data_IF_957198822926
#
_entry.id   IF_957198822926
#
_cell.length_a   1.000
_cell.length_b   1.000
_cell.length_c   1.000
_cell.angle_alpha   90.00
_cell.angle_beta   90.00
_cell.angle_gamma   90.00
#
_symmetry.space_group_name_H-M   'P 1'
#
loop_
_entity.id
_entity.type
_entity.pdbx_description
1 polymer ?
#
# COMPACT_ATOMS: atom_id res chain seq x y z
N UNK A 1 1.92 -27.30 -43.25
CA UNK A 1 0.49 -26.72 -43.47
C UNK A 1 0.17 -25.62 -42.04
N UNK A 2 0.58 -24.27 -42.14
CA UNK A 2 0.87 -23.40 -41.44
C UNK A 2 -0.43 -22.99 -40.54
N UNK A 3 -0.40 -23.86 -39.09
CA UNK A 3 -1.43 -23.24 -38.45
C UNK A 3 -1.33 -21.71 -38.23
N UNK A 4 -2.20 -20.72 -38.84
CA UNK A 4 -2.40 -19.51 -38.21
C UNK A 4 -2.97 -19.45 -36.97
N UNK A 5 -2.10 -19.10 -35.72
CA UNK A 5 -2.65 -18.88 -34.65
C UNK A 5 -3.66 -17.50 -35.01
N UNK A 6 -4.83 -18.02 -34.74
CA UNK A 6 -5.94 -17.14 -34.68
C UNK A 6 -5.86 -16.25 -33.65
N UNK A 7 -5.70 -15.03 -33.29
CA UNK A 7 -5.69 -14.14 -32.85
C UNK A 7 -7.15 -14.06 -32.41
N UNK A 8 -7.48 -14.64 -30.99
CA UNK A 8 -8.76 -14.32 -30.15
C UNK A 8 -9.07 -12.88 -30.10
N UNK A 9 -10.19 -12.37 -30.37
CA UNK A 9 -10.64 -11.82 -30.37
C UNK A 9 -11.25 -11.20 -28.66
N UNK A 10 -10.99 -12.27 -28.04
CA UNK A 10 -11.22 -11.64 -26.41
C UNK A 10 -9.98 -11.91 -26.14
N UNK A 11 -8.91 -12.35 -26.10
CA UNK A 11 -7.66 -12.63 -25.53
C UNK A 11 -7.47 -10.69 -25.51
N UNK A 12 -7.47 -9.83 -27.02
CA UNK A 12 -6.79 -8.75 -26.75
C UNK A 12 -7.87 -7.87 -26.10
N UNK A 13 -9.13 -7.86 -26.02
CA UNK A 13 -10.02 -6.82 -25.30
C UNK A 13 -10.17 -7.23 -24.24
N UNK A 14 -9.76 -8.32 -23.55
CA UNK A 14 -9.12 -8.52 -22.21
C UNK A 14 -8.21 -7.88 -21.80
N UNK A 15 -6.80 -7.64 -22.59
CA UNK A 15 -5.76 -7.19 -22.39
C UNK A 15 -5.64 -5.36 -22.37
N UNK A 16 -6.44 -4.65 -23.17
CA UNK A 16 -7.11 -3.55 -23.58
C UNK A 16 -7.57 -3.02 -22.57
N UNK A 17 -8.50 -4.00 -21.81
CA UNK A 17 -9.27 -3.65 -20.56
C UNK A 17 -8.93 -3.52 -19.30
N UNK A 18 -7.42 -4.68 -19.38
CA UNK A 18 -6.71 -4.56 -17.69
C UNK A 18 -5.69 -3.63 -18.11
N UNK A 19 -4.91 -3.16 -19.09
CA UNK A 19 -4.23 -2.08 -19.26
C UNK A 19 -5.41 -0.80 -19.05
N UNK A 20 -5.97 -0.75 -19.81
CA UNK A 20 -6.71 0.81 -18.82
C UNK A 20 -7.25 0.86 -18.26
N UNK A 21 -7.43 -0.25 -16.99
CA UNK A 21 -8.24 -0.07 -15.52
C UNK A 21 -6.49 0.27 -14.56
N UNK A 22 -5.61 -0.97 -14.87
CA UNK A 22 -4.29 -0.58 -14.32
C UNK A 22 -3.47 0.69 -14.30
N UNK A 23 -3.78 1.38 -15.03
CA UNK A 23 -3.49 2.66 -15.58
C UNK A 23 -3.16 3.46 -15.04
N UNK A 24 -1.75 3.92 -13.91
CA UNK A 24 -1.76 4.56 -12.46
C UNK A 24 -1.27 6.48 -13.20
N UNK A 25 -1.72 6.49 -14.63
CA UNK A 25 -1.73 8.07 -15.37
C UNK A 25 0.08 8.45 -15.47
N UNK A 26 0.51 7.86 -14.56
CA UNK A 26 2.51 7.97 -15.22
C UNK A 26 3.33 6.75 -14.95
N UNK A 27 4.53 6.63 -14.87
CA UNK A 27 5.40 5.44 -14.83
C UNK A 27 5.77 5.80 -13.40
N UNK A 28 6.15 6.86 -13.24
CA UNK A 28 7.25 6.90 -12.21
C UNK A 28 7.11 8.12 -11.81
N UNK A 29 6.92 8.13 -10.05
CA UNK A 29 6.89 9.33 -9.15
C UNK A 29 7.74 9.00 -7.97
N UNK A 30 8.74 9.52 -7.91
CA UNK A 30 9.99 10.17 -7.01
C UNK A 30 10.72 8.48 -6.60
N UNK A 31 11.20 8.04 -8.13
CA UNK A 31 12.12 6.92 -7.82
C UNK A 31 11.35 5.56 -7.96
N UNK A 32 9.54 6.01 -7.64
CA UNK A 32 9.21 4.65 -7.29
C UNK A 32 8.70 4.37 -8.76
N UNK A 33 8.24 3.15 -9.15
CA UNK A 33 8.15 2.47 -10.51
C UNK A 33 6.13 2.63 -10.22
N UNK A 34 5.51 3.26 -10.99
CA UNK A 34 3.52 3.21 -10.61
C UNK A 34 3.25 2.06 -11.58
N UNK A 35 4.12 1.79 -12.03
CA UNK A 35 3.44 1.04 -13.26
C UNK A 35 3.93 -0.70 -13.00
N UNK A 36 4.53 -0.80 -11.51
CA UNK A 36 4.79 -2.10 -11.27
C UNK A 36 3.64 -1.83 -10.32
N UNK A 37 2.30 -1.14 -10.08
CA UNK A 37 1.36 -1.30 -9.23
C UNK A 37 0.61 -2.07 -10.02
N UNK A 38 -0.61 -3.04 -9.44
CA UNK A 38 -1.52 -3.49 -9.60
C UNK A 38 -3.09 -3.02 -8.85
N UNK A 39 -4.12 -3.39 -9.81
CA UNK A 39 -5.21 -2.84 -9.19
C UNK A 39 -5.52 -2.60 -7.70
N UNK A 40 -6.10 -1.96 -6.98
CA UNK A 40 -6.37 -1.82 -5.60
C UNK A 40 -5.01 -2.15 -4.81
N UNK A 41 -3.97 -1.34 -5.09
CA UNK A 41 -2.54 -1.42 -4.81
C UNK A 41 -2.53 0.27 -4.60
N UNK A 42 -1.21 0.67 -3.31
CA UNK A 42 -0.64 1.62 -3.43
C UNK A 42 0.94 1.48 -2.87
N UNK A 43 1.56 2.75 -3.20
CA UNK A 43 2.90 2.69 -2.12
C UNK A 43 3.00 3.77 -0.71
N UNK A 44 3.81 3.04 -0.14
CA UNK A 44 3.78 3.75 1.12
C UNK A 44 5.29 4.18 1.15
N UNK A 45 5.68 5.28 1.69
CA UNK A 45 7.07 5.52 1.96
C UNK A 45 6.55 5.56 3.44
N UNK A 46 8.55 5.15 4.40
CA UNK A 46 8.33 5.02 5.42
C UNK A 46 9.53 6.07 6.01
N UNK A 47 9.10 6.97 6.92
CA UNK A 47 9.76 7.90 7.31
C UNK A 47 10.18 7.69 9.52
N UNK A 48 11.27 7.81 9.67
CA UNK A 48 10.93 7.48 11.86
C UNK A 48 12.17 7.97 11.74
N UNK A 49 11.77 8.39 12.77
CA UNK A 49 13.14 8.60 14.11
C UNK A 49 13.94 7.79 14.70
N UNK A 50 13.36 6.66 14.91
CA UNK A 50 13.54 5.39 15.64
C UNK A 50 13.18 3.70 14.90
N UNK A 51 13.95 3.17 15.41
CA UNK A 51 13.62 1.49 14.57
C UNK A 51 11.72 1.58 14.85
N UNK A 52 10.98 1.01 14.02
CA UNK A 52 9.74 0.48 14.40
C UNK A 52 9.32 -0.28 13.50
N UNK A 53 8.00 -0.99 14.00
CA UNK A 53 6.93 -2.22 12.95
C UNK A 53 5.99 -1.16 12.68
N UNK A 54 5.40 -1.51 11.15
CA UNK A 54 4.14 -1.43 11.29
C UNK A 54 3.56 -2.28 11.03
N UNK A 55 2.49 -2.63 11.55
CA UNK A 55 1.23 -3.81 11.67
C UNK A 55 0.22 -3.34 11.17
N UNK A 56 -0.37 -4.08 10.96
CA UNK A 56 -1.94 -4.15 9.42
C UNK A 56 -2.68 -4.63 10.04
N UNK A 57 -4.41 -4.53 10.37
CA UNK A 57 -5.29 -5.94 10.24
C UNK A 57 -6.16 -5.01 9.30
N UNK A 58 -7.02 -6.00 8.74
CA UNK A 58 -8.14 -5.66 7.65
C UNK A 58 -9.29 -5.11 9.12
N UNK A 59 -10.24 -4.24 8.40
CA UNK A 59 -11.28 -4.15 9.20
C UNK A 59 -12.44 -5.36 9.11
N UNK A 60 -12.46 -5.83 8.17
CA UNK A 60 -12.98 -6.62 7.67
C UNK A 60 -13.07 -8.44 8.69
N UNK A 61 -11.57 -7.96 9.03
CA UNK A 61 -11.53 -9.73 10.05
C UNK A 61 -11.68 -9.16 11.12
N UNK A 62 -12.96 -10.35 11.60
CA UNK A 62 -12.93 -10.82 12.95
C UNK A 62 -12.20 -11.75 13.73
N UNK A 63 -11.49 -10.86 14.60
CA UNK A 63 -10.68 -11.56 15.18
C UNK A 63 -8.98 -11.46 14.84
N UNK A 64 -8.73 -11.40 14.01
CA UNK A 64 -6.98 -11.47 13.17
C UNK A 64 -6.78 -10.82 14.49
N UNK A 65 -5.24 -11.32 14.58
CA UNK A 65 -3.88 -10.53 14.83
C UNK A 65 -3.16 -9.38 14.09
N UNK A 66 -2.93 -8.49 14.29
CA UNK A 66 -2.10 -7.57 13.59
C UNK A 66 -1.06 -8.25 12.99
N UNK A 67 -0.81 -8.30 11.32
CA UNK A 67 0.15 -8.43 10.72
C UNK A 67 1.42 -7.38 10.90
N UNK A 68 2.91 -8.25 10.85
CA UNK A 68 3.73 -6.86 10.56
C UNK A 68 3.98 -6.94 8.68
N UNK A 69 4.23 -5.49 8.50
CA UNK A 69 3.84 -5.21 7.06
C UNK A 69 5.09 -5.19 6.88
N UNK A 70 5.70 -3.93 7.41
CA UNK A 70 7.34 -3.61 7.13
C UNK A 70 7.85 -2.89 8.77
N UNK A 71 9.23 -3.07 8.56
CA UNK A 71 9.69 -2.64 9.92
C UNK A 71 10.97 -1.52 9.15
N UNK A 72 10.64 -0.25 10.08
CA UNK A 72 11.37 0.99 9.25
C UNK A 72 12.56 1.45 10.40
N UNK A 73 13.56 1.89 9.84
CA UNK A 73 14.65 2.11 10.19
C UNK A 73 15.13 3.80 10.13
N UNK A 74 15.85 4.58 10.69
CA UNK A 74 16.06 5.91 11.27
C UNK A 74 16.91 6.38 9.06
N UNK A 75 17.55 5.36 8.96
CA UNK A 75 18.62 5.62 8.37
C UNK A 75 18.78 5.18 6.66
N UNK A 76 17.71 4.38 6.95
CA UNK A 76 17.05 3.61 5.59
C UNK A 76 15.67 4.38 4.75
N UNK A 77 16.12 4.45 3.81
CA UNK A 77 14.99 4.94 2.62
C UNK A 77 13.72 3.55 2.52
N UNK A 78 12.89 3.77 2.78
CA UNK A 78 11.82 2.37 3.13
C UNK A 78 10.61 2.37 2.48
N UNK A 79 10.02 1.65 1.46
CA UNK A 79 8.85 1.68 0.55
C UNK A 79 8.39 0.16 0.78
N UNK A 80 6.92 0.08 0.67
CA UNK A 80 5.87 -1.40 0.80
C UNK A 80 5.01 -0.71 -0.05
N UNK A 81 4.60 -1.88 -0.37
CA UNK A 81 3.10 -1.68 -1.64
C UNK A 81 2.39 -2.17 -0.18
N UNK A 82 0.91 -1.62 -0.62
CA UNK A 82 -0.07 -2.26 0.36
C UNK A 82 -1.19 -2.19 -0.21
N UNK A 83 -2.29 -2.95 -0.05
CA UNK A 83 -3.43 -3.23 -0.92
C UNK A 83 -4.52 -1.99 -0.07
N UNK A 84 -5.13 -1.52 -0.90
CA UNK A 84 -6.44 -0.63 -0.60
C UNK A 84 -7.84 -0.83 -0.99
N UNK A 85 -7.99 -2.24 -1.39
CA UNK A 85 -9.53 -2.75 -1.56
C UNK A 85 -10.32 -2.99 -0.54
N UNK A 86 -9.44 -3.06 0.79
CA UNK A 86 -10.36 -3.19 2.07
C UNK A 86 -9.57 -1.60 3.25
N UNK A 87 -10.15 -1.39 4.01
CA UNK A 87 -9.70 -0.42 5.13
C UNK A 87 -9.32 -1.36 5.95
N UNK A 88 -7.89 -0.83 6.52
CA UNK A 88 -7.14 -1.61 7.52
C UNK A 88 -6.72 -0.25 8.19
N UNK A 89 -6.57 -1.20 9.33
CA UNK A 89 -6.34 -0.20 10.63
C UNK A 89 -4.60 -1.02 11.15
N UNK A 90 -3.72 0.43 11.32
CA UNK A 90 -2.82 0.14 11.40
C UNK A 90 -2.55 0.69 13.06
N UNK A 91 -1.11 -0.40 13.42
CA UNK A 91 -0.56 0.38 14.45
C UNK A 91 1.05 -0.17 14.43
N UNK A 92 1.96 0.93 14.86
CA UNK A 92 3.28 1.37 15.29
C UNK A 92 3.72 0.82 16.28
N UNK A 93 4.72 -0.26 16.59
CA UNK A 93 5.10 -0.10 17.69
C UNK A 93 6.60 -0.13 17.62
N UNK A 94 7.60 0.84 18.88
CA UNK A 94 8.70 0.83 18.86
C UNK A 94 9.35 -0.70 18.89
N UNK A 95 10.69 -1.11 18.24
CA UNK A 95 11.24 -2.44 18.08
C UNK A 95 10.70 -3.54 17.53
N UNK A 96 10.03 -3.51 16.81
CA UNK A 96 9.03 -4.49 16.58
C UNK A 96 10.02 -5.96 16.36
N UNK A 97 10.03 -6.91 16.92
CA UNK A 97 10.34 -8.46 16.47
C UNK A 97 9.57 -9.52 16.35
N UNK A 98 8.02 -9.36 16.68
CA UNK A 98 7.34 -10.16 16.21
C UNK A 98 6.53 -10.57 14.73
N UNK A 99 6.44 -11.70 14.38
CA UNK A 99 5.68 -11.11 13.20
C UNK A 99 4.20 -11.24 13.38
N UNK A 100 3.57 -11.28 14.25
CA UNK A 100 2.20 -10.66 14.64
C UNK A 100 1.88 -10.41 15.74
N UNK A 101 1.17 -9.62 16.10
CA UNK A 101 1.00 -8.56 17.83
C UNK A 101 -0.83 -8.96 18.07
N UNK A 102 -0.83 -8.98 18.77
CA UNK A 102 -2.70 -9.39 19.48
C UNK A 102 -2.60 -8.03 19.64
N UNK A 103 -4.37 -8.25 19.56
CA UNK A 103 -4.75 -6.59 19.45
C UNK A 103 -4.67 -5.74 20.88
N UNK A 104 -4.99 -6.62 22.20
CA UNK A 104 -4.38 -6.48 23.46
C UNK A 104 -3.24 -5.89 24.00
N UNK A 105 -2.00 -6.05 23.21
CA UNK A 105 -1.06 -5.54 23.35
C UNK A 105 -0.46 -4.23 23.03
N UNK A 106 -1.11 -3.28 24.43
CA UNK A 106 -0.11 -2.18 24.13
C UNK A 106 0.82 -1.78 24.11
N UNK A 107 2.12 -2.37 25.01
CA UNK A 107 3.20 -2.42 25.29
C UNK A 107 4.15 -2.00 24.14
N UNK A 108 4.32 -0.84 23.93
CA UNK A 108 5.32 -0.53 23.25
C UNK A 108 4.54 0.53 21.59
N UNK A 109 3.20 0.51 22.00
CA UNK A 109 2.51 0.88 21.06
C UNK A 109 2.59 2.70 21.23
N UNK A 110 2.82 3.13 20.16
CA UNK A 110 3.47 4.35 19.47
C UNK A 110 2.36 5.33 19.14
N UNK A 111 1.31 4.47 18.37
CA UNK A 111 0.03 5.38 17.15
C UNK A 111 -0.60 4.19 17.00
N UNK A 112 -1.67 4.02 16.98
CA UNK A 112 -3.04 3.38 16.09
C UNK A 112 -3.47 4.62 14.80
N UNK A 113 -3.44 4.35 13.50
CA UNK A 113 -4.24 5.04 12.66
C UNK A 113 -5.14 4.32 11.74
N UNK A 114 -5.89 4.76 11.51
CA UNK A 114 -7.28 3.65 10.11
C UNK A 114 -7.35 5.00 8.80
N UNK A 115 -5.69 4.79 8.44
CA UNK A 115 -5.54 5.47 6.93
C UNK A 115 -6.25 5.26 5.75
N UNK A 116 -7.07 6.54 5.04
CA UNK A 116 -8.20 6.30 3.77
C UNK A 116 -7.04 6.44 2.62
N UNK A 117 -6.61 4.96 2.17
CA UNK A 117 -5.73 5.07 1.11
C UNK A 117 -6.40 4.52 -0.49
N UNK A 118 -5.99 5.18 -1.32
CA UNK A 118 -6.38 4.86 -2.61
C UNK A 118 -5.61 4.10 -3.59
N UNK A 119 -6.14 3.20 -4.22
CA UNK A 119 -5.34 2.95 -5.49
C UNK A 119 -4.41 3.75 -6.45
N UNK A 120 -3.21 3.23 -6.58
CA UNK A 120 -1.99 3.95 -7.17
C UNK A 120 -1.61 5.29 -6.54
N UNK A 121 -2.10 5.76 -5.50
CA UNK A 121 -1.58 6.72 -4.64
C UNK A 121 0.02 6.79 -3.81
N UNK A 122 0.14 7.79 -3.93
CA UNK A 122 1.56 7.32 -2.98
C UNK A 122 1.74 8.14 -1.63
N UNK A 123 2.20 7.54 -1.02
CA UNK A 123 1.41 8.25 0.82
C UNK A 123 2.84 8.17 1.69
N UNK A 124 2.65 9.25 2.57
CA UNK A 124 4.22 8.96 3.36
C UNK A 124 3.35 8.55 5.05
N UNK A 125 4.15 7.93 5.20
CA UNK A 125 3.86 7.34 7.17
C UNK A 125 5.22 7.55 7.38
N UNK A 126 4.50 8.93 8.35
CA UNK A 126 5.60 9.83 9.41
C UNK A 126 5.61 9.08 10.56
N UNK A 127 6.43 8.08 11.09
CA UNK A 127 6.19 7.18 12.52
C UNK A 127 6.95 8.18 13.27
N UNK A 128 6.93 8.97 13.90
CA UNK A 128 7.81 9.69 14.81
C UNK A 128 7.38 9.38 16.45
N UNK A 129 8.15 9.74 17.48
CA UNK A 129 8.18 9.56 19.30
C UNK A 129 7.03 10.31 19.17
N UNK A 130 6.33 11.38 18.61
CA UNK A 130 5.14 12.50 19.01
C UNK A 130 3.82 12.24 18.14
N UNK A 131 4.07 10.82 17.65
CA UNK A 131 3.04 10.16 16.91
C UNK A 131 3.34 9.98 15.40
N UNK A 132 1.94 9.58 14.83
CA UNK A 132 2.21 8.88 13.88
C UNK A 132 0.99 9.86 12.61
N UNK A 133 1.61 10.34 11.41
CA UNK A 133 1.16 11.17 10.28
C UNK A 133 0.68 10.37 9.27
N UNK A 134 -0.26 10.15 8.22
CA UNK A 134 -0.18 9.79 7.41
C UNK A 134 -0.04 11.26 5.96
N UNK A 135 0.49 11.23 5.43
CA UNK A 135 0.23 12.30 4.40
C UNK A 135 0.44 11.86 2.72
N UNK A 136 -0.51 12.47 2.03
CA UNK A 136 -0.45 11.98 0.63
C UNK A 136 0.76 13.20 -0.09
N UNK A 137 1.35 12.15 -1.11
CA UNK A 137 2.13 12.81 -1.96
C UNK A 137 1.86 13.15 -3.52
N UNK A 138 1.18 11.86 -3.44
CA UNK A 138 -0.02 11.57 -4.98
C UNK A 138 -1.47 11.29 -5.01
N UNK A 139 -2.21 11.88 -5.07
CA UNK A 139 -3.77 11.80 -5.36
C UNK A 139 -3.91 10.32 -5.65
N UNK A 140 -4.93 9.37 -5.40
CA UNK A 140 -5.13 8.05 -5.97
C UNK A 140 -6.26 8.29 -7.53
N UNK A 141 -5.78 7.34 -8.25
CA UNK A 141 -6.74 7.30 -9.47
C UNK A 141 -7.78 7.34 -8.96
N UNK A 142 -8.54 8.29 -9.75
CA UNK A 142 -10.20 8.16 -9.91
C UNK A 142 -10.60 7.75 -10.96
N UNK A 143 -10.95 5.59 -10.72
CA UNK A 143 -11.19 5.54 -12.64
C UNK A 143 -12.75 6.17 -13.10
N UNK A 144 -13.11 6.86 -12.11
CA UNK A 144 -14.38 7.07 -12.59
C UNK A 144 -14.38 8.81 -13.00
N UNK A 145 -13.24 9.63 -12.93
CA UNK A 145 -13.17 10.32 -12.79
C UNK A 145 -12.09 10.66 -13.71
N UNK A 146 -11.55 10.00 -14.65
CA UNK A 146 -10.72 10.46 -16.01
C UNK A 146 -11.05 11.61 -16.57
N UNK A 147 -10.46 12.90 -16.25
CA UNK A 147 -10.22 14.01 -17.03
C UNK A 147 -9.99 13.66 -18.30
N UNK A 148 -10.71 13.80 -19.06
CA UNK A 148 -10.08 13.81 -20.69
C UNK A 148 -9.99 15.60 -21.21
#
# INVERSE_FOLDING_TARGET
MNETADNDPWMWIRDVMRTWLEDPGVEEHQGLNMSALKMDQAYIVGVTDRDVGVYAVSDDCFRCPFELQKNLSPEAESWWVVNTARRMTWRVYADATEKFTSVRNTSGLLCQLRPNLGEFGVYTLNATGDGCNIRTDREPVDIYMRKY
#
